data_IF_753820979555
#
_entry.id   IF_753820979555
#
_cell.length_a   1.000
_cell.length_b   1.000
_cell.length_c   1.000
_cell.angle_alpha   90.00
_cell.angle_beta   90.00
_cell.angle_gamma   90.00
#
_symmetry.space_group_name_H-M   'P 1'
#
loop_
_entity.id
_entity.type
_entity.pdbx_description
1 polymer ?
#
# COMPACT_ATOMS: atom_id res chain seq x y z
N UNK A 1 1.86 -11.09 20.44
CA UNK A 1 1.32 -12.56 19.81
C UNK A 1 2.81 -12.50 18.57
N UNK A 2 3.00 -14.10 18.74
CA UNK A 2 3.69 -14.81 17.45
C UNK A 2 2.92 -15.08 16.39
N UNK A 3 3.04 -14.22 15.14
CA UNK A 3 1.15 -15.04 14.25
C UNK A 3 2.72 -15.60 12.78
N UNK A 4 2.24 -17.06 12.72
CA UNK A 4 3.18 -17.36 11.65
C UNK A 4 2.17 -17.79 10.60
N UNK A 5 2.82 -17.02 9.26
CA UNK A 5 2.10 -16.73 8.16
C UNK A 5 2.30 -18.15 7.35
N UNK A 6 1.12 -18.83 6.83
CA UNK A 6 1.33 -19.75 6.32
C UNK A 6 2.56 -19.63 4.80
N UNK A 7 2.93 -20.87 4.61
CA UNK A 7 3.65 -20.89 3.78
C UNK A 7 2.69 -20.48 1.69
N UNK A 8 3.47 -19.72 0.77
CA UNK A 8 2.86 -19.56 -0.43
C UNK A 8 3.47 -20.26 -1.21
N UNK A 9 2.77 -20.79 -1.75
CA UNK A 9 3.42 -21.58 -2.85
C UNK A 9 3.52 -20.59 -3.97
N UNK A 10 4.79 -20.50 -4.53
CA UNK A 10 5.01 -19.79 -6.20
C UNK A 10 4.59 -20.17 -7.69
N UNK A 11 4.02 -21.44 -7.80
CA UNK A 11 3.51 -22.34 -9.16
C UNK A 11 1.83 -21.63 -8.92
N UNK A 12 1.37 -21.87 -7.68
CA UNK A 12 -0.02 -20.72 -7.90
C UNK A 12 -0.23 -19.64 -7.19
N UNK A 13 -0.35 -18.61 -8.61
CA UNK A 13 -0.80 -17.57 -7.78
C UNK A 13 -1.78 -16.47 -7.93
N UNK A 14 -2.48 -17.34 -8.11
CA UNK A 14 -3.94 -16.71 -8.63
C UNK A 14 -4.55 -16.36 -6.99
N UNK A 15 -5.73 -15.43 -6.69
CA UNK A 15 -6.68 -15.16 -5.63
C UNK A 15 -7.34 -16.14 -5.27
N UNK A 16 -6.86 -16.23 -4.10
CA UNK A 16 -7.42 -17.20 -3.26
C UNK A 16 -8.67 -16.67 -2.27
N UNK A 17 -9.83 -16.64 -2.54
CA UNK A 17 -11.02 -16.61 -2.22
C UNK A 17 -11.25 -16.75 -0.02
N UNK A 18 -10.44 -17.89 -0.07
CA UNK A 18 -9.93 -17.82 1.74
C UNK A 18 -8.91 -17.19 1.97
N UNK A 19 -8.20 -16.25 1.31
CA UNK A 19 -7.18 -15.21 2.02
C UNK A 19 -7.53 -14.07 2.11
N UNK A 20 -9.22 -13.73 1.53
CA UNK A 20 -9.50 -12.26 1.54
C UNK A 20 -9.55 -12.20 2.60
N UNK A 21 -9.09 -10.72 3.08
CA UNK A 21 -8.98 -10.23 4.73
C UNK A 21 -7.55 -10.46 4.97
N UNK A 22 -6.73 -11.54 4.90
CA UNK A 22 -5.53 -11.96 5.28
C UNK A 22 -4.04 -11.32 5.06
N UNK A 23 -2.94 -11.51 5.36
CA UNK A 23 -1.86 -11.23 5.42
C UNK A 23 -1.33 -12.06 3.85
N UNK A 24 -1.71 -13.33 4.42
CA UNK A 24 -1.44 -13.77 2.78
C UNK A 24 -2.04 -13.72 1.57
N UNK A 25 -3.36 -13.49 1.64
CA UNK A 25 -4.08 -12.58 0.61
C UNK A 25 -2.96 -11.30 -0.09
N UNK A 26 -2.71 -10.50 1.15
CA UNK A 26 -1.34 -9.05 0.56
C UNK A 26 -0.21 -9.83 -0.05
N UNK A 27 0.50 -10.66 0.46
CA UNK A 27 1.44 -11.08 0.43
C UNK A 27 1.47 -12.20 -1.20
N UNK A 28 0.35 -12.97 -1.42
CA UNK A 28 0.31 -13.36 -2.85
C UNK A 28 0.15 -12.48 -3.83
N UNK A 29 -0.55 -11.35 -3.72
CA UNK A 29 -1.09 -10.38 -4.34
C UNK A 29 0.17 -9.71 -4.61
N UNK A 30 1.07 -9.11 -3.91
CA UNK A 30 2.25 -8.66 -4.28
C UNK A 30 3.51 -9.27 -5.10
N UNK A 31 3.24 -11.20 -5.03
CA UNK A 31 4.14 -11.68 -5.51
C UNK A 31 3.74 -12.15 -7.19
N UNK A 32 2.12 -11.78 -7.28
CA UNK A 32 1.35 -12.06 -8.16
C UNK A 32 1.39 -10.84 -9.17
N UNK A 33 1.64 -9.36 -8.79
CA UNK A 33 1.83 -8.27 -9.64
C UNK A 33 2.93 -8.43 -9.66
N UNK A 34 4.62 -9.28 -9.34
CA UNK A 34 5.21 -8.59 -9.53
C UNK A 34 5.87 -9.71 -10.83
N UNK A 35 5.13 -10.80 -10.59
CA UNK A 35 5.30 -11.82 -11.37
C UNK A 35 4.54 -11.20 -13.36
N UNK A 36 3.38 -10.08 -12.63
CA UNK A 36 2.82 -9.87 -14.14
C UNK A 36 3.31 -8.35 -14.36
N UNK A 37 4.17 -8.00 -13.66
CA UNK A 37 4.85 -6.67 -14.55
C UNK A 37 6.08 -7.54 -14.89
N UNK A 38 6.56 -8.88 -14.91
CA UNK A 38 8.03 -9.39 -15.83
C UNK A 38 9.31 -8.97 -14.46
N UNK A 39 8.80 -8.55 -13.39
CA UNK A 39 9.74 -8.67 -12.68
C UNK A 39 10.64 -10.42 -12.06
N UNK A 40 11.61 -10.47 -11.71
CA UNK A 40 11.63 -11.67 -10.70
C UNK A 40 10.90 -11.93 -9.73
N UNK A 41 11.07 -13.39 -9.52
CA UNK A 41 9.92 -13.46 -7.65
C UNK A 41 11.26 -14.86 -7.65
N UNK A 42 10.86 -15.04 -5.94
CA UNK A 42 10.92 -16.32 -5.80
C UNK A 42 10.95 -16.55 -4.43
N UNK A 43 11.34 -17.64 -3.73
CA UNK A 43 10.68 -18.15 -2.25
C UNK A 43 12.27 -17.30 -0.96
N UNK A 44 11.60 -17.21 -0.29
CA UNK A 44 12.10 -16.39 1.06
C UNK A 44 11.68 -16.99 2.16
N UNK A 45 12.20 -16.86 3.44
CA UNK A 45 12.20 -17.18 4.92
C UNK A 45 12.47 -15.16 5.26
N UNK A 46 11.41 -15.11 6.23
CA UNK A 46 11.63 -14.01 7.20
C UNK A 46 11.02 -13.66 8.48
N UNK A 47 11.72 -13.29 9.37
CA UNK A 47 10.66 -12.96 10.80
C UNK A 47 10.70 -11.53 10.79
N UNK A 48 10.04 -11.21 10.95
CA UNK A 48 9.22 -9.37 11.07
C UNK A 48 8.79 -8.96 12.44
N UNK A 49 8.82 -7.65 12.84
CA UNK A 49 8.92 -6.90 14.01
C UNK A 49 8.30 -6.00 13.39
N UNK A 50 7.34 -5.34 14.28
CA UNK A 50 6.95 -4.39 13.59
C UNK A 50 6.01 -3.19 14.86
N UNK A 51 6.39 -1.91 14.53
CA UNK A 51 6.13 -0.64 15.97
C UNK A 51 5.04 0.02 14.92
N UNK A 52 4.46 -0.36 14.01
CA UNK A 52 3.05 0.40 13.32
C UNK A 52 1.81 -1.02 13.66
N UNK A 53 1.19 -0.21 14.52
CA UNK A 53 0.02 -1.05 15.06
C UNK A 53 -0.69 -1.21 13.63
N UNK A 54 -1.55 -2.50 14.00
CA UNK A 54 -2.53 -2.57 13.19
C UNK A 54 -3.87 -1.89 13.88
N UNK A 55 -4.90 -1.40 12.48
CA UNK A 55 -6.13 -0.51 12.99
C UNK A 55 -5.79 0.62 13.26
N UNK A 56 -4.51 1.10 13.65
CA UNK A 56 -3.96 2.52 14.55
C UNK A 56 -4.48 3.61 13.35
N UNK A 57 -4.83 3.13 12.17
CA UNK A 57 -4.44 4.53 11.19
C UNK A 57 -3.31 4.90 10.37
N UNK A 58 -2.75 4.09 10.79
CA UNK A 58 -1.06 4.54 10.46
C UNK A 58 -0.26 3.49 9.39
N UNK A 59 -1.50 3.06 9.13
CA UNK A 59 -1.36 2.34 7.33
C UNK A 59 -0.36 1.26 7.05
N UNK A 60 -0.64 0.31 8.63
CA UNK A 60 -0.01 -1.07 8.50
C UNK A 60 -0.06 -2.25 7.45
N UNK A 61 -0.99 -2.17 6.33
CA UNK A 61 -1.22 -3.11 5.41
C UNK A 61 -0.41 -2.54 4.53
N UNK A 62 -0.33 -1.16 3.67
CA UNK A 62 0.79 -0.38 2.69
C UNK A 62 2.24 -0.77 3.52
N UNK A 63 2.47 -0.69 4.97
CA UNK A 63 3.71 -0.71 4.96
C UNK A 63 4.41 -2.21 4.80
N UNK A 64 3.50 -3.22 5.06
CA UNK A 64 3.88 -4.81 5.00
C UNK A 64 3.80 -5.14 3.48
N UNK A 65 2.75 -4.28 3.16
CA UNK A 65 2.99 -4.86 1.01
C UNK A 65 4.05 -4.16 0.73
N UNK A 66 4.47 -2.75 0.94
CA UNK A 66 5.93 -2.35 0.62
C UNK A 66 7.48 -3.14 0.88
N UNK A 67 7.19 -3.50 2.12
CA UNK A 67 7.99 -4.61 2.93
C UNK A 67 8.48 -5.71 1.92
N UNK A 68 7.31 -6.48 1.52
CA UNK A 68 7.54 -7.13 0.73
C UNK A 68 8.08 -6.81 -0.40
N UNK A 69 7.33 -6.00 -1.08
CA UNK A 69 7.68 -5.51 -2.52
C UNK A 69 9.25 -5.62 -2.59
N UNK A 70 9.60 -4.55 -1.25
CA UNK A 70 11.26 -3.94 -1.53
C UNK A 70 11.86 -5.07 -1.19
N UNK A 71 11.76 -6.09 0.07
CA UNK A 71 12.59 -7.60 0.24
C UNK A 71 12.65 -8.51 -1.36
N UNK A 72 11.67 -8.53 -2.45
CA UNK A 72 11.63 -8.98 -3.86
C UNK A 72 12.37 -8.19 -4.49
N UNK A 73 12.23 -6.95 -4.68
CA UNK A 73 13.19 -6.27 -5.25
C UNK A 73 14.86 -6.18 -4.91
N UNK A 74 15.31 -6.45 -3.40
CA UNK A 74 16.52 -6.37 -3.24
C UNK A 74 16.94 -8.19 -3.56
N UNK A 75 16.34 -8.85 -3.09
CA UNK A 75 16.72 -10.48 -3.91
C UNK A 75 16.83 -10.68 -5.13
N UNK A 76 16.11 -10.48 -5.81
CA UNK A 76 15.46 -11.30 -7.25
C UNK A 76 15.94 -9.98 -8.26
N UNK A 77 15.63 -8.61 -8.07
CA UNK A 77 15.76 -8.00 -9.11
C UNK A 77 16.73 -6.30 -8.70
N UNK A 78 18.33 -6.66 -7.77
CA UNK A 78 19.14 -6.16 -7.56
C UNK A 78 18.81 -4.49 -6.96
N UNK A 79 17.49 -4.30 -6.60
CA UNK A 79 16.92 -3.69 -5.89
C UNK A 79 16.68 -1.98 -6.56
N UNK A 80 16.67 -2.66 -7.86
CA UNK A 80 16.31 -1.92 -9.34
C UNK A 80 14.24 -1.53 -9.44
N UNK A 81 13.50 -2.12 -8.40
CA UNK A 81 12.20 -1.77 -8.60
C UNK A 81 12.02 -0.66 -8.16
N UNK A 82 11.22 0.57 -9.40
CA UNK A 82 11.33 1.78 -8.72
C UNK A 82 9.93 2.29 -7.38
N UNK A 83 10.44 2.40 -6.46
CA UNK A 83 9.50 3.08 -5.33
C UNK A 83 7.99 2.93 -6.06
N UNK A 84 8.07 3.77 -6.45
CA UNK A 84 6.63 4.10 -6.74
C UNK A 84 5.73 2.77 -7.45
N UNK A 85 6.19 2.05 -8.45
CA UNK A 85 6.03 1.10 -9.19
C UNK A 85 6.10 -0.04 -7.70
N UNK A 86 6.90 -0.44 -6.96
CA UNK A 86 6.36 -0.64 -5.57
C UNK A 86 5.47 -0.34 -4.51
N UNK A 87 4.70 0.76 -4.43
CA UNK A 87 3.82 1.62 -4.28
C UNK A 87 2.40 0.91 -4.71
N UNK A 88 2.56 0.86 -6.23
CA UNK A 88 1.71 0.27 -7.19
C UNK A 88 0.98 -1.20 -7.04
N UNK A 89 2.22 -1.99 -7.05
CA UNK A 89 2.03 -3.38 -6.84
C UNK A 89 1.14 -3.43 -5.24
N UNK A 90 1.63 -2.48 -4.01
CA UNK A 90 1.15 -2.63 -2.77
C UNK A 90 -0.65 -2.52 -2.94
N UNK A 91 -0.63 -1.34 -3.55
CA UNK A 91 -1.82 -0.98 -4.00
C UNK A 91 -3.01 -1.88 -4.41
N UNK A 92 -2.23 -2.76 -5.38
CA UNK A 92 -3.21 -3.84 -6.25
C UNK A 92 -3.18 -4.59 -5.73
N UNK A 93 -2.55 -5.55 -5.02
CA UNK A 93 -2.52 -6.34 -3.83
C UNK A 93 -3.61 -6.13 -3.31
N UNK A 94 -3.71 -4.79 -2.26
CA UNK A 94 -4.63 -4.43 -1.29
C UNK A 94 -6.50 -4.50 -2.13
N UNK A 95 -6.51 -4.12 -2.98
CA UNK A 95 -7.80 -3.96 -3.73
C UNK A 95 -8.02 -5.27 -4.63
N UNK A 96 -6.91 -5.90 -4.77
CA UNK A 96 -7.80 -7.10 -5.83
C UNK A 96 -7.55 -8.49 -5.16
N UNK A 97 -6.68 -8.62 -3.89
CA UNK A 97 -6.61 -9.73 -2.94
C UNK A 97 -7.10 -9.86 -1.99
N UNK A 98 -6.32 -8.81 -1.52
CA UNK A 98 -6.97 -8.35 0.34
C UNK A 98 -8.62 -8.23 0.49
N UNK A 99 -9.04 -7.11 -1.06
CA UNK A 99 -10.26 -7.37 -0.98
C UNK A 99 -10.96 -5.82 -0.20
N UNK A 100 -9.82 -4.83 -0.07
CA UNK A 100 -10.15 -3.70 0.38
C UNK A 100 -9.92 -2.40 -0.57
N UNK A 101 -10.76 -1.73 -0.95
CA UNK A 101 -10.77 -0.01 -2.13
C UNK A 101 -9.48 0.80 -1.07
N UNK A 102 -8.26 0.72 -1.89
CA UNK A 102 -7.75 1.92 -1.23
C UNK A 102 -7.01 2.89 -2.37
N UNK A 103 -6.29 3.93 -1.86
CA UNK A 103 -6.45 4.93 -2.71
C UNK A 103 -4.34 4.08 -2.93
N UNK A 104 -3.69 5.09 -3.37
CA UNK A 104 -2.20 5.00 -3.63
C UNK A 104 -1.51 5.57 -2.82
N UNK A 105 -1.66 6.50 -1.67
CA UNK A 105 -0.94 7.53 -1.33
C UNK A 105 -0.17 6.70 -0.01
N UNK A 106 -0.86 5.44 1.10
CA UNK A 106 -0.31 5.12 1.69
C UNK A 106 0.80 4.35 1.14
N UNK A 107 0.60 3.41 -0.03
CA UNK A 107 1.95 2.85 -0.17
C UNK A 107 3.06 3.76 -0.94
N UNK A 108 2.81 4.84 -1.68
CA UNK A 108 3.85 5.94 -2.04
C UNK A 108 4.85 6.11 -1.05
N UNK A 109 3.48 7.06 0.09
CA UNK A 109 4.58 7.69 1.22
C UNK A 109 5.48 6.88 1.52
N UNK A 110 4.93 4.81 2.37
CA UNK A 110 6.11 4.18 2.76
C UNK A 110 6.94 3.44 1.93
N UNK A 111 6.61 3.23 0.65
CA UNK A 111 7.73 3.00 -0.72
C UNK A 111 9.06 3.90 -0.49
N UNK A 112 8.50 5.14 -1.16
CA UNK A 112 9.09 6.33 -1.29
C UNK A 112 10.56 7.14 -0.02
N UNK A 113 9.42 7.20 1.23
CA UNK A 113 10.11 7.27 2.23
C UNK A 113 9.90 8.94 2.49
N UNK A 114 10.62 9.13 3.65
CA UNK A 114 10.60 10.93 4.11
C UNK A 114 8.92 11.39 3.69
N UNK A 115 9.14 12.42 3.84
CA UNK A 115 8.07 13.83 3.37
C UNK A 115 7.75 13.88 1.70
N UNK A 116 7.06 13.81 0.84
CA UNK A 116 6.52 13.47 -0.32
C UNK A 116 5.35 14.43 -0.58
N UNK A 117 5.31 14.89 -1.60
CA UNK A 117 4.33 15.32 -2.14
C UNK A 117 3.74 14.47 -3.65
N UNK A 118 2.77 13.94 -3.87
CA UNK A 118 1.79 13.14 -4.45
C UNK A 118 0.81 14.11 -5.75
N UNK A 119 1.18 14.20 -6.95
CA UNK A 119 0.34 14.68 -7.81
C UNK A 119 -0.54 13.26 -8.69
N UNK A 120 -1.65 12.98 -8.80
CA UNK A 120 -2.52 11.98 -8.92
C UNK A 120 -3.73 12.58 -9.90
N UNK A 121 -2.99 14.12 -10.88
CA UNK A 121 -3.31 13.91 -11.88
C UNK A 121 -3.80 12.48 -13.20
N UNK A 122 -2.67 12.08 -12.91
CA UNK A 122 -2.79 10.46 -13.96
C UNK A 122 -2.16 9.41 -12.44
N UNK A 123 -3.27 8.86 -12.43
CA UNK A 123 -4.00 7.69 -11.24
C UNK A 123 -2.72 6.35 -11.97
N UNK A 124 -1.97 6.36 -13.33
CA UNK A 124 -1.52 5.75 -13.99
C UNK A 124 -0.01 5.66 -14.03
N UNK A 125 0.10 7.12 -13.87
CA UNK A 125 1.36 7.80 -13.56
C UNK A 125 1.95 8.26 -12.10
N UNK A 126 1.03 8.44 -11.50
CA UNK A 126 1.83 9.65 -10.06
C UNK A 126 2.57 9.86 -10.45
N UNK A 127 2.84 11.35 -10.34
CA UNK A 127 4.37 11.93 -9.78
C UNK A 127 4.55 12.35 -8.80
N UNK A 128 5.17 11.65 -8.03
CA UNK A 128 5.93 11.64 -6.99
C UNK A 128 7.22 12.19 -6.54
N UNK A 129 7.21 13.71 -5.79
CA UNK A 129 8.73 14.24 -5.07
C UNK A 129 8.82 14.19 -3.64
N UNK A 130 9.89 13.45 -3.26
CA UNK A 130 10.41 13.79 -1.71
C UNK A 130 10.66 15.26 -1.66
N UNK A 131 10.23 15.91 -0.60
CA UNK A 131 9.92 17.48 -0.14
C UNK A 131 11.36 17.73 0.91
N UNK A 132 12.07 17.81 0.54
CA UNK A 132 13.50 18.49 1.65
C UNK A 132 12.98 18.83 2.60
N UNK A 133 12.37 18.71 3.75
CA UNK A 133 11.90 19.39 5.06
C UNK A 133 12.31 18.41 5.98
N UNK A 134 12.74 19.42 7.24
CA UNK A 134 12.95 18.91 8.27
C UNK A 134 12.09 19.67 9.48
N UNK A 135 11.39 18.80 10.04
CA UNK A 135 10.86 19.50 11.07
C UNK A 135 11.44 19.83 12.25
N UNK A 136 12.24 19.22 12.51
CA UNK A 136 13.26 19.89 13.54
C UNK A 136 13.75 20.86 13.41
N UNK A 137 13.98 21.61 12.15
CA UNK A 137 14.74 22.48 11.68
C UNK A 137 13.53 23.80 11.97
N UNK A 138 12.26 23.57 11.56
CA UNK A 138 11.60 24.72 12.34
C UNK A 138 11.18 24.74 13.74
N UNK A 139 11.85 24.29 14.62
CA UNK A 139 11.48 24.06 15.93
C UNK A 139 10.60 23.58 16.40
N UNK A 140 9.68 22.47 15.81
CA UNK A 140 8.51 21.69 15.37
C UNK A 140 8.36 20.48 15.94
N UNK A 141 7.66 19.67 16.08
CA UNK A 141 7.86 18.45 16.50
C UNK A 141 6.41 17.38 16.11
N UNK A 142 6.25 16.57 15.13
CA UNK A 142 5.35 15.99 14.60
C UNK A 142 4.84 15.33 15.93
N UNK A 143 3.33 14.93 16.24
CA UNK A 143 3.27 13.96 17.15
C UNK A 143 1.89 13.44 17.16
N UNK A 144 2.23 12.23 16.89
CA UNK A 144 0.81 10.70 16.84
C UNK A 144 0.63 10.79 18.04
N UNK A 145 -1.48 10.93 18.27
CA UNK A 145 -1.83 10.74 19.48
C UNK A 145 -2.95 10.13 18.80
N UNK A 146 -2.58 8.67 19.93
CA UNK A 146 -3.46 7.24 19.96
C UNK A 146 -3.99 7.49 20.62
N UNK A 147 -6.06 7.48 20.48
CA UNK A 147 -7.26 7.84 21.07
C UNK A 147 -7.67 6.18 21.29
N UNK A 148 -7.07 4.79 20.90
CA UNK A 148 -7.30 3.64 21.15
C UNK A 148 -8.54 3.73 20.45
N UNK A 149 -8.70 3.93 19.20
CA UNK A 149 -10.16 3.62 18.76
C UNK A 149 -9.74 2.85 17.47
N UNK A 150 -10.16 1.84 16.67
CA UNK A 150 -10.11 0.62 15.51
C UNK A 150 -10.64 1.25 14.39
N UNK A 151 -10.32 1.66 13.45
CA UNK A 151 -11.11 1.63 11.92
C UNK A 151 -11.21 1.11 10.80
N UNK A 152 -10.75 -0.36 11.46
CA UNK A 152 -10.81 -1.88 10.54
C UNK A 152 -12.40 -1.97 10.29
N UNK A 153 -13.22 -1.63 11.11
CA UNK A 153 -14.88 -1.94 10.39
C UNK A 153 -15.01 -0.64 9.43
N UNK A 154 -14.72 0.27 9.20
CA UNK A 154 -15.58 1.33 8.28
C UNK A 154 -14.94 1.54 6.73
N UNK A 155 -14.80 0.01 6.33
CA UNK A 155 -14.41 -0.41 5.22
C UNK A 155 -15.31 0.65 4.18
N UNK A 156 -17.06 0.45 4.38
CA UNK A 156 -17.81 1.02 3.53
C UNK A 156 -17.86 2.58 3.56
N UNK A 157 -17.21 3.04 4.33
CA UNK A 157 -17.58 4.34 4.66
C UNK A 157 -16.14 5.15 4.00
N UNK A 158 -15.04 4.33 3.72
CA UNK A 158 -13.78 4.17 2.88
C UNK A 158 -13.90 4.17 1.36
N UNK A 159 -14.80 3.38 1.40
CA UNK A 159 -15.33 3.18 -0.22
C UNK A 159 -16.54 3.86 -0.32
N UNK A 160 -16.98 4.76 0.09
CA UNK A 160 -17.94 6.26 0.02
C UNK A 160 -17.63 7.08 -0.55
N UNK A 161 -16.29 7.69 0.30
CA UNK A 161 -15.60 8.96 -0.36
C UNK A 161 -15.66 8.82 -1.25
N UNK A 162 -14.41 8.10 -2.55
CA UNK A 162 -13.93 8.06 -3.85
C UNK A 162 -15.53 8.26 -4.55
N UNK A 163 -16.31 7.11 -4.51
CA UNK A 163 -18.25 7.30 -4.97
C UNK A 163 -18.49 8.71 -5.11
N UNK A 164 -18.97 8.87 -4.11
CA UNK A 164 -19.59 10.58 -3.67
C UNK A 164 -18.80 11.78 -4.02
N UNK A 165 -17.28 11.82 -3.96
CA UNK A 165 -16.65 12.83 -5.03
C UNK A 165 -16.97 12.69 -6.96
N UNK A 166 -16.79 10.98 -7.15
CA UNK A 166 -17.08 10.76 -8.13
C UNK A 166 -18.70 11.59 -8.53
N UNK A 167 -19.43 11.63 -8.22
CA UNK A 167 -21.03 11.97 -8.39
C UNK A 167 -20.90 13.17 -7.78
N UNK A 168 -19.97 13.82 -7.68
CA UNK A 168 -19.80 15.47 -7.42
C UNK A 168 -19.16 16.10 -8.57
N UNK A 169 -18.33 15.32 -9.15
CA UNK A 169 -17.61 15.49 -10.47
C UNK A 169 -18.89 15.28 -11.40
N UNK A 170 -19.31 14.12 -11.53
CA UNK A 170 -20.17 14.39 -12.76
C UNK A 170 -21.32 14.94 -12.98
N UNK A 171 -21.57 15.80 -11.74
CA UNK A 171 -22.59 16.90 -12.26
C UNK A 171 -22.22 17.89 -12.64
N UNK A 172 -21.29 18.34 -12.68
CA UNK A 172 -20.48 19.50 -13.61
C UNK A 172 -19.94 18.64 -14.72
N UNK A 173 -19.83 17.18 -15.23
CA UNK A 173 -19.53 16.66 -16.47
C UNK A 173 -18.20 16.54 -16.59
N UNK A 174 -17.68 16.32 -15.42
CA UNK A 174 -16.23 15.75 -15.30
C UNK A 174 -15.80 14.29 -14.86
N UNK A 175 -14.85 13.61 -14.61
CA UNK A 175 -14.14 12.81 -14.58
C UNK A 175 -14.05 12.45 -12.91
N UNK A 176 -13.71 13.80 -12.57
CA UNK A 176 -12.65 14.31 -11.36
C UNK A 176 -13.07 15.51 -10.49
N UNK A 177 -12.97 15.75 -9.36
CA UNK A 177 -12.96 17.05 -8.84
C UNK A 177 -11.76 17.76 -9.04
N UNK A 178 -10.40 17.26 -9.79
CA UNK A 178 -9.89 18.23 -9.84
C UNK A 178 -10.10 19.37 -11.02
N UNK A 179 -11.15 18.50 -12.13
CA UNK A 179 -11.00 19.21 -13.56
C UNK A 179 -12.45 20.05 -13.56
#
# INVERSE_FOLDING_TARGET
>A
DDYDLKPISLDDLSKNENEVGTSEGLMRGVLARFKELGYDIGGFNGYMTSDVLQGSGLSSSAAFEVMIGTILSGLYNEMKVDPVVIGQVGQYSENVYFGKPCGLMDQSACSVGSLIHIDFKDNSKPVVEKVDVEFSSFKHSLCIVDVHASHADLTDDYAAVPYEMKKVAQFFGKEVLRE
#
